data_IF_472297731726
#
_entry.id   IF_472297731726
#
_cell.length_a   1.000
_cell.length_b   1.000
_cell.length_c   1.000
_cell.angle_alpha   90.00
_cell.angle_beta   90.00
_cell.angle_gamma   90.00
#
_symmetry.space_group_name_H-M   'P 1'
#
loop_
_entity.id
_entity.type
_entity.pdbx_description
1 polymer ?
#
# COMPACT_ATOMS: atom_id res chain seq x y z
N UNK A 1 -31.11 5.99 4.67
CA UNK A 1 -30.11 5.15 5.34
C UNK A 1 -30.27 3.96 5.47
N UNK A 2 -29.31 2.57 5.21
CA UNK A 2 -29.17 1.40 5.48
C UNK A 2 -30.34 1.43 6.56
N UNK A 3 -29.82 1.47 7.66
CA UNK A 3 -30.60 0.80 8.99
C UNK A 3 -31.87 1.55 9.35
N UNK A 4 -32.21 2.54 8.88
CA UNK A 4 -33.60 2.66 9.21
C UNK A 4 -34.46 2.25 8.10
N UNK A 5 -34.21 1.49 7.21
CA UNK A 5 -34.91 0.85 6.21
C UNK A 5 -34.69 -0.59 6.51
N UNK A 6 -34.29 -1.00 7.81
CA UNK A 6 -34.42 -2.66 8.46
C UNK A 6 -32.96 -3.26 7.96
N UNK A 7 -32.39 -2.77 7.03
CA UNK A 7 -30.65 -3.54 6.92
C UNK A 7 -29.82 -3.20 7.69
N UNK A 8 -28.52 -4.24 8.20
CA UNK A 8 -27.79 -4.37 8.51
C UNK A 8 -26.61 -3.70 7.77
N UNK A 9 -25.79 -2.83 8.14
CA UNK A 9 -24.28 -2.56 7.76
C UNK A 9 -23.09 -2.75 8.15
N UNK A 10 -21.79 -3.23 7.45
CA UNK A 10 -20.97 -3.61 7.97
C UNK A 10 -20.04 -2.95 6.89
N UNK A 11 -18.73 -2.32 8.06
CA UNK A 11 -17.74 -1.33 7.21
C UNK A 11 -16.48 -3.20 6.64
N UNK A 12 -16.22 -3.15 5.86
CA UNK A 12 -15.59 -4.05 5.62
C UNK A 12 -14.25 -3.59 4.61
N UNK A 13 -12.92 -3.71 5.30
CA UNK A 13 -11.57 -3.59 4.39
C UNK A 13 -10.60 -4.66 4.07
N UNK A 14 -10.44 -4.57 2.74
CA UNK A 14 -10.02 -5.82 2.71
C UNK A 14 -8.29 -5.40 2.17
N UNK A 15 -7.53 -6.10 3.21
CA UNK A 15 -6.13 -5.78 3.39
C UNK A 15 -5.29 -6.38 3.12
N UNK A 16 -5.15 -6.83 1.52
CA UNK A 16 -4.48 -7.77 0.75
C UNK A 16 -4.50 -7.68 -0.75
N UNK A 17 -4.03 -8.02 -1.67
CA UNK A 17 -4.38 -8.34 -3.21
C UNK A 17 -4.91 -9.11 -3.33
N UNK A 18 -5.97 -8.95 -3.86
CA UNK A 18 -7.14 -10.08 -3.87
C UNK A 18 -6.63 -11.14 -5.04
N UNK A 19 -6.02 -11.30 -5.54
CA UNK A 19 -5.08 -12.37 -6.15
C UNK A 19 -3.36 -12.32 -5.43
N UNK A 20 -3.22 -13.42 -5.28
CA UNK A 20 -4.03 -15.07 -5.43
C UNK A 20 -4.55 -15.36 -4.24
N UNK A 21 -5.25 -14.37 -3.46
CA UNK A 21 -6.00 -16.00 -2.46
C UNK A 21 -7.31 -15.58 -2.55
N UNK A 22 -8.34 -14.85 -3.45
CA UNK A 22 -9.61 -14.74 -3.96
C UNK A 22 -10.43 -14.61 -2.51
N UNK A 23 -11.30 -15.37 -2.44
CA UNK A 23 -11.95 -14.78 -1.47
C UNK A 23 -11.52 -15.34 -0.09
N UNK A 24 -10.36 -15.85 0.19
CA UNK A 24 -9.70 -15.48 1.71
C UNK A 24 -8.77 -14.56 1.65
N UNK A 25 -8.99 -13.15 0.85
CA UNK A 25 -8.41 -12.42 0.98
C UNK A 25 -7.93 -11.51 2.91
N UNK A 26 -7.30 -11.59 3.14
CA UNK A 26 -7.97 -11.23 4.56
C UNK A 26 -8.67 -9.94 4.45
N UNK A 27 -9.39 -9.71 5.05
CA UNK A 27 -10.03 -8.65 5.86
C UNK A 27 -10.93 -8.37 7.13
N UNK A 28 -10.74 -6.71 6.82
CA UNK A 28 -11.45 -6.28 8.87
C UNK A 28 -12.54 -6.36 8.39
N UNK A 29 -13.47 -6.10 9.52
CA UNK A 29 -15.29 -6.20 9.52
C UNK A 29 -15.64 -5.35 10.32
N UNK A 30 -16.20 -4.20 10.79
CA UNK A 30 -16.44 -3.34 11.61
C UNK A 30 -17.56 -2.51 11.72
N UNK A 31 -18.61 -2.59 13.11
CA UNK A 31 -19.41 -2.24 13.18
C UNK A 31 -20.85 -2.78 14.16
N UNK A 32 -21.75 -2.43 14.32
CA UNK A 32 -22.65 -3.50 15.36
C UNK A 32 -22.65 -4.92 14.88
N UNK A 33 -22.78 -5.30 13.43
CA UNK A 33 -23.53 -6.32 13.05
C UNK A 33 -22.04 -7.20 12.49
N UNK A 34 -20.81 -6.72 12.92
CA UNK A 34 -19.90 -7.47 12.31
C UNK A 34 -19.43 -8.79 12.85
N UNK A 35 -19.84 -9.30 14.06
CA UNK A 35 -19.74 -10.24 14.15
C UNK A 35 -20.59 -11.25 14.03
N UNK A 36 -21.52 -11.21 13.67
CA UNK A 36 -22.67 -11.95 13.08
C UNK A 36 -22.46 -11.97 11.31
N UNK A 37 -21.74 -10.88 10.88
CA UNK A 37 -21.39 -11.23 9.49
C UNK A 37 -19.94 -12.07 9.18
N UNK A 38 -18.74 -11.67 10.56
CA UNK A 38 -17.77 -12.86 10.33
C UNK A 38 -18.39 -14.31 10.60
N UNK A 39 -19.57 -14.89 11.25
CA UNK A 39 -19.85 -15.94 11.44
C UNK A 39 -20.14 -16.67 10.71
N UNK A 40 -21.18 -15.47 9.12
CA UNK A 40 -21.65 -15.96 7.80
C UNK A 40 -20.23 -16.06 7.03
N UNK A 41 -19.54 -15.21 7.05
CA UNK A 41 -18.65 -15.23 6.09
C UNK A 41 -17.18 -15.79 6.11
N UNK A 42 -17.19 -16.72 7.26
CA UNK A 42 -16.16 -17.77 7.86
C UNK A 42 -17.05 -18.88 7.37
N UNK A 43 -18.25 -19.53 7.82
CA UNK A 43 -19.35 -19.94 6.95
C UNK A 43 -19.09 -20.26 5.47
N UNK A 44 -18.50 -19.51 4.79
CA UNK A 44 -18.40 -19.73 3.21
C UNK A 44 -16.70 -19.71 3.25
N UNK A 45 -16.01 -20.23 3.94
CA UNK A 45 -14.22 -20.20 3.77
C UNK A 45 -13.47 -18.96 3.58
N UNK A 46 -13.84 -17.59 4.37
CA UNK A 46 -13.52 -16.66 3.79
C UNK A 46 -12.93 -16.35 5.04
N UNK A 47 -11.63 -15.06 5.18
CA UNK A 47 -10.90 -14.64 5.74
C UNK A 47 -11.45 -13.50 7.11
N UNK A 48 -12.10 -13.33 7.51
CA UNK A 48 -12.91 -11.74 8.36
C UNK A 48 -11.81 -11.98 9.65
N UNK A 49 -11.75 -10.69 10.04
CA UNK A 49 -11.64 -10.27 11.38
C UNK A 49 -12.10 -9.49 11.74
N UNK A 50 -12.59 -9.26 13.17
CA UNK A 50 -13.73 -7.93 13.55
C UNK A 50 -12.58 -6.89 13.93
N UNK A 51 -12.58 -5.78 13.72
CA UNK A 51 -11.83 -4.38 13.80
C UNK A 51 -12.30 -3.80 14.52
N UNK A 52 -13.61 -3.69 15.33
CA UNK A 52 -14.73 -2.87 16.58
C UNK A 52 -15.96 -2.89 16.46
N UNK A 53 -16.24 -2.14 17.01
CA UNK A 53 -17.79 -1.91 16.93
C UNK A 53 -18.48 -0.81 15.50
N UNK A 54 -17.64 -0.22 15.82
CA UNK A 54 -17.90 1.29 15.28
C UNK A 54 -17.65 1.07 13.70
N UNK A 55 -18.58 1.50 12.87
CA UNK A 55 -18.35 1.75 11.39
C UNK A 55 -17.63 2.80 11.24
N UNK A 56 -16.73 2.06 10.29
CA UNK A 56 -15.53 3.22 10.08
C UNK A 56 -13.67 2.81 10.43
N UNK A 57 -13.95 1.86 11.54
CA UNK A 57 -12.76 1.49 12.16
C UNK A 57 -12.00 0.38 10.77
N UNK A 58 -13.03 -0.20 9.92
CA UNK A 58 -11.66 -1.19 9.35
C UNK A 58 -11.24 -0.31 7.84
N UNK A 59 -12.20 0.49 7.39
CA UNK A 59 -11.89 1.12 6.80
C UNK A 59 -10.24 2.23 6.87
N UNK A 60 -10.92 2.96 8.63
CA UNK A 60 -10.06 3.85 8.92
C UNK A 60 -8.47 3.10 9.37
N UNK A 61 -8.37 1.85 9.55
CA UNK A 61 -6.99 0.87 9.55
C UNK A 61 -6.56 0.43 8.64
N UNK A 62 -6.89 0.56 7.09
CA UNK A 62 -6.59 0.09 5.98
C UNK A 62 -5.74 1.38 5.49
N UNK A 63 -7.04 2.49 5.78
CA UNK A 63 -6.44 3.58 5.43
C UNK A 63 -5.20 4.72 5.33
N UNK A 64 -5.12 4.56 7.01
CA UNK A 64 -3.85 5.00 8.09
C UNK A 64 -2.73 3.55 7.46
N UNK A 65 -2.90 2.24 7.37
CA UNK A 65 -1.35 1.56 7.49
C UNK A 65 -1.42 1.71 5.90
N UNK A 66 -1.72 2.34 5.05
CA UNK A 66 -2.03 2.75 3.77
C UNK A 66 -0.31 3.50 3.37
N UNK A 67 -0.24 4.75 4.47
CA UNK A 67 0.39 5.62 4.69
C UNK A 67 1.72 5.21 4.78
N UNK A 68 1.76 4.39 5.56
CA UNK A 68 3.21 3.49 5.59
C UNK A 68 3.62 2.37 4.96
N UNK A 69 2.43 1.63 4.01
CA UNK A 69 2.90 0.55 3.36
C UNK A 69 3.27 1.38 1.95
N UNK A 70 3.12 2.11 1.21
CA UNK A 70 2.71 2.78 0.23
C UNK A 70 3.81 4.19 0.30
N UNK A 71 3.99 4.63 1.46
CA UNK A 71 4.76 5.59 1.78
C UNK A 71 6.47 5.26 1.65
N UNK A 72 6.60 3.97 2.53
CA UNK A 72 7.94 2.88 2.38
C UNK A 72 8.44 2.54 0.35
N UNK A 73 7.15 2.55 -0.56
CA UNK A 73 7.69 1.94 -1.82
C UNK A 73 7.92 3.38 -2.32
N UNK A 74 7.83 4.44 -1.99
CA UNK A 74 7.84 6.10 -2.39
C UNK A 74 9.23 6.21 -2.15
N UNK A 75 9.32 6.46 -0.69
CA UNK A 75 10.72 6.64 -0.34
C UNK A 75 11.75 5.49 -0.67
N UNK A 76 11.49 4.82 -0.63
CA UNK A 76 12.41 3.24 -1.04
C UNK A 76 13.35 3.94 -3.24
N UNK A 77 11.71 4.16 -3.52
CA UNK A 77 12.57 3.98 -4.66
C UNK A 77 12.97 5.76 -4.99
N UNK A 78 12.68 6.95 -4.40
CA UNK A 78 13.32 8.28 -4.69
C UNK A 78 14.79 8.50 -3.80
N UNK A 79 14.99 7.16 -2.76
CA UNK A 79 16.66 7.06 -2.27
C UNK A 79 17.52 5.72 -3.11
N UNK A 80 16.53 4.80 -3.55
CA UNK A 80 17.32 4.25 -4.41
C UNK A 80 17.72 4.10 -5.97
N UNK A 81 16.89 5.56 -6.14
CA UNK A 81 17.28 6.12 -7.49
C UNK A 81 18.09 7.24 -7.51
N UNK A 82 18.29 7.80 -6.26
CA UNK A 82 19.25 8.80 -5.73
C UNK A 82 20.38 8.27 -5.80
N UNK A 83 20.70 7.08 -4.93
CA UNK A 83 21.74 6.64 -4.43
C UNK A 83 22.80 6.33 -6.03
N UNK A 84 21.78 5.31 -6.77
CA UNK A 84 21.80 4.78 -7.99
C UNK A 84 22.63 5.81 -9.21
N UNK A 85 22.08 6.83 -9.14
CA UNK A 85 22.36 8.13 -9.67
C UNK A 85 23.80 8.65 -9.47
N UNK A 86 23.89 8.59 -7.74
CA UNK A 86 25.18 9.03 -7.56
C UNK A 86 26.21 7.84 -7.49
N UNK A 87 26.00 6.94 -7.72
CA UNK A 87 27.14 5.51 -7.84
C UNK A 87 27.45 5.10 -6.91
N UNK A 88 26.81 5.79 -5.32
CA UNK A 88 26.52 5.21 -4.06
C UNK A 88 25.63 4.12 -3.91
N UNK A 89 24.74 3.29 -4.24
CA UNK A 89 23.99 2.54 -4.12
C UNK A 89 23.83 1.68 -2.99
N UNK A 90 25.42 0.69 -3.56
CA UNK A 90 25.62 -0.31 -2.31
C UNK A 90 26.14 0.07 -1.07
N UNK A 91 26.93 0.80 -0.63
CA UNK A 91 26.96 1.57 0.26
C UNK A 91 25.85 1.87 0.95
N UNK A 92 24.66 2.32 0.50
CA UNK A 92 23.48 3.52 1.05
C UNK A 92 22.64 2.09 1.64
N UNK A 93 22.82 0.71 0.66
CA UNK A 93 21.89 -0.87 1.04
C UNK A 93 23.07 -1.24 1.94
N UNK A 94 23.87 -1.46 2.11
CA UNK A 94 24.69 -1.81 2.86
C UNK A 94 24.71 -0.87 4.33
N UNK A 95 24.26 0.08 4.90
CA UNK A 95 24.14 1.42 5.53
C UNK A 95 22.41 0.82 5.73
N UNK A 96 21.71 0.69 5.22
CA UNK A 96 20.17 0.83 5.36
C UNK A 96 20.14 -0.95 6.05
N UNK A 97 20.64 -2.00 5.12
CA UNK A 97 20.64 -3.48 6.25
C UNK A 97 21.17 -3.37 7.67
N UNK A 98 21.89 -2.41 7.58
CA UNK A 98 22.79 -2.62 9.16
C UNK A 98 21.79 -1.97 9.69
N UNK A 99 20.92 -0.70 9.66
CA UNK A 99 20.40 -0.02 10.98
C UNK A 99 18.87 -1.22 10.55
N UNK A 100 18.77 -1.84 9.59
CA UNK A 100 17.29 -2.76 9.71
C UNK A 100 17.48 -4.21 9.45
N UNK A 101 18.19 -5.00 10.01
CA UNK A 101 18.82 -6.62 9.81
C UNK A 101 17.80 -7.09 9.62
N UNK A 102 16.51 -7.08 9.62
CA UNK A 102 15.09 -7.89 9.34
C UNK A 102 14.71 -7.30 8.12
N UNK A 103 15.13 -6.18 7.09
CA UNK A 103 14.76 -5.59 6.35
C UNK A 103 15.60 -6.37 4.94
N UNK A 104 15.57 -6.90 4.16
CA UNK A 104 16.45 -7.25 3.04
C UNK A 104 15.85 -6.05 1.99
N UNK A 105 16.69 -4.72 1.88
CA UNK A 105 16.26 -3.19 1.52
C UNK A 105 16.44 -3.59 -0.32
N UNK A 106 17.23 -4.53 -0.58
CA UNK A 106 17.76 -4.90 -1.77
C UNK A 106 16.73 -5.50 -2.79
N UNK A 107 16.15 -7.10 -2.17
CA UNK A 107 14.70 -7.28 -2.75
C UNK A 107 13.56 -6.56 -2.00
N UNK A 108 13.29 -5.80 -0.89
CA UNK A 108 12.22 -4.83 -0.84
C UNK A 108 12.45 -3.80 -1.54
N UNK A 109 13.55 -3.70 -2.11
CA UNK A 109 13.36 -1.78 -3.12
C UNK A 109 13.14 -2.44 -4.32
N UNK A 110 13.53 -3.93 -4.71
CA UNK A 110 13.24 -3.89 -6.56
C UNK A 110 11.68 -4.51 -6.20
N UNK A 111 11.15 -5.06 -5.04
CA UNK A 111 9.50 -5.11 -5.10
C UNK A 111 8.93 -3.86 -4.94
N UNK A 112 9.35 -2.82 -4.07
CA UNK A 112 8.49 -1.98 -4.35
C UNK A 112 8.40 -0.71 -5.35
N UNK A 113 9.61 -1.13 -6.23
CA UNK A 113 10.08 -0.48 -7.18
C UNK A 113 8.76 -1.17 -8.27
N UNK A 114 8.57 -2.63 -8.58
CA UNK A 114 7.75 -3.19 -9.63
C UNK A 114 6.47 -2.99 -9.05
N UNK A 115 5.67 -2.77 -7.84
CA UNK A 115 5.02 -2.28 -7.64
C UNK A 115 4.11 -1.17 -7.78
N UNK A 116 5.03 0.05 -7.97
CA UNK A 116 5.01 1.43 -8.58
C UNK A 116 4.99 1.38 -10.31
N UNK A 117 5.74 0.86 -11.02
CA UNK A 117 5.84 0.38 -12.29
C UNK A 117 5.01 -0.25 -12.89
N UNK A 118 4.24 -1.50 -12.42
CA UNK A 118 3.19 -1.90 -13.05
C UNK A 118 1.61 -1.44 -12.30
N UNK A 119 1.40 -0.92 -11.06
CA UNK A 119 0.15 -0.25 -10.73
C UNK A 119 0.40 0.75 -10.12
N UNK A 120 1.25 1.65 -10.47
CA UNK A 120 1.44 2.95 -10.16
C UNK A 120 0.33 3.68 -10.37
N UNK A 121 -0.46 3.83 -11.41
CA UNK A 121 -1.74 4.70 -11.46
C UNK A 121 -2.68 4.46 -10.47
N UNK A 122 -3.02 3.09 -10.05
CA UNK A 122 -3.99 2.50 -9.35
C UNK A 122 -3.47 2.94 -7.38
N UNK A 123 -2.24 2.55 -7.69
CA UNK A 123 -1.62 3.08 -6.18
C UNK A 123 -1.65 4.49 -5.64
N UNK A 124 -1.05 5.50 -6.86
CA UNK A 124 -1.45 6.56 -6.41
C UNK A 124 -2.69 7.63 -6.41
N UNK A 125 -4.01 6.79 -7.39
CA UNK A 125 -5.49 6.97 -6.95
C UNK A 125 -5.60 6.59 -5.44
N UNK A 126 -4.78 5.11 -4.79
CA UNK A 126 -5.76 5.15 -3.71
C UNK A 126 -4.79 5.71 -2.35
N UNK A 127 -3.68 6.05 -2.74
CA UNK A 127 -2.69 7.14 -1.86
C UNK A 127 -3.37 8.79 -2.27
N UNK A 128 -4.38 9.50 -3.46
CA UNK A 128 -5.15 10.39 -2.91
C UNK A 128 -6.31 10.10 -1.67
N UNK A 129 -6.84 8.82 -1.49
CA UNK A 129 -8.07 8.48 -0.91
C UNK A 129 -7.49 8.77 0.23
N UNK A 130 -5.98 8.68 0.75
CA UNK A 130 -5.57 7.91 1.76
C UNK A 130 -5.16 9.77 2.36
N UNK A 131 -4.33 10.42 1.29
CA UNK A 131 -4.46 11.95 1.70
C UNK A 131 -5.63 12.52 2.06
N UNK A 132 -7.04 12.02 1.27
CA UNK A 132 -8.19 12.94 1.68
C UNK A 132 -8.13 12.21 3.69
N UNK A 133 -8.15 10.81 3.78
CA UNK A 133 -8.64 10.16 5.08
C UNK A 133 -7.85 11.21 6.13
N UNK A 134 -6.66 11.40 6.17
CA UNK A 134 -5.56 12.21 6.97
C UNK A 134 -5.68 13.41 7.16
N UNK A 135 -6.42 14.07 6.25
CA UNK A 135 -6.77 15.31 5.77
C UNK A 135 -8.37 16.02 7.12
N UNK A 136 -9.17 14.73 7.00
CA UNK A 136 -10.51 14.62 7.36
C UNK A 136 -9.91 14.26 9.21
N UNK A 137 -9.11 13.68 9.37
CA UNK A 137 -8.64 13.50 10.38
C UNK A 137 -8.46 14.84 11.21
N UNK A 138 -8.25 16.13 10.11
CA UNK A 138 -7.40 17.28 10.83
C UNK A 138 -6.03 17.02 10.73
N UNK A 139 -5.18 16.27 9.64
CA UNK A 139 -3.79 16.30 9.91
C UNK A 139 -3.73 16.82 8.40
N UNK A 140 -1.96 16.82 8.17
CA UNK A 140 -1.28 17.42 7.21
C UNK A 140 -0.94 16.19 6.45
N UNK A 141 -1.52 16.24 5.32
CA UNK A 141 -1.35 14.75 4.30
C UNK A 141 -0.52 14.95 3.71
N UNK A 142 0.36 15.82 3.58
CA UNK A 142 1.43 16.23 2.62
C UNK A 142 2.35 14.91 2.40
N UNK A 143 3.13 14.22 2.94
CA UNK A 143 3.64 12.79 2.57
C UNK A 143 2.78 11.71 2.18
N UNK A 144 1.09 11.77 1.96
CA UNK A 144 0.65 11.13 1.50
C UNK A 144 0.03 11.54 0.03
N UNK A 145 -0.39 12.76 -0.19
CA UNK A 145 -0.14 13.52 -1.44
C UNK A 145 1.29 13.55 -2.39
N UNK A 146 2.45 13.66 -1.69
CA UNK A 146 3.73 13.57 -2.29
C UNK A 146 4.38 11.85 -2.85
N UNK A 147 3.83 10.83 -2.30
CA UNK A 147 3.48 9.56 -2.65
C UNK A 147 2.75 9.41 -3.17
N UNK A 148 1.55 9.99 -4.02
CA UNK A 148 0.72 9.78 -5.26
C UNK A 148 1.07 10.63 -6.29
N UNK A 149 1.77 11.47 -6.06
CA UNK A 149 2.68 12.43 -7.14
C UNK A 149 3.65 11.70 -7.50
N UNK A 150 4.64 10.56 -6.77
CA UNK A 150 5.59 10.10 -7.20
C UNK A 150 5.31 8.78 -7.60
N UNK A 151 3.78 8.04 -7.66
CA UNK A 151 3.49 6.87 -7.97
C UNK A 151 3.13 7.15 -9.26
N UNK A 152 2.17 8.11 -9.32
CA UNK A 152 1.98 8.66 -10.82
C UNK A 152 3.34 8.80 -11.92
N UNK A 153 4.37 9.70 -11.47
CA UNK A 153 5.89 9.59 -12.30
C UNK A 153 5.65 8.85 -12.34
N UNK A 154 6.07 7.71 -11.60
CA UNK A 154 7.02 6.23 -11.92
C UNK A 154 6.10 5.60 -12.99
N UNK A 155 4.63 5.53 -12.81
CA UNK A 155 3.54 4.90 -13.58
C UNK A 155 3.68 5.50 -15.29
N UNK A 156 4.10 6.87 -15.23
CA UNK A 156 4.11 7.78 -16.52
C UNK A 156 5.28 7.17 -16.98
N UNK A 157 6.16 6.74 -16.93
CA UNK A 157 7.45 6.43 -17.55
C UNK A 157 7.07 5.10 -18.01
N UNK A 158 6.27 4.49 -18.35
CA UNK A 158 5.80 2.77 -19.00
C UNK A 158 6.75 2.50 -18.97
N UNK A 159 7.90 1.75 -18.28
CA UNK A 159 8.64 0.99 -18.48
C UNK A 159 8.57 -0.32 -17.93
N UNK A 160 8.97 -1.54 -18.34
CA UNK A 160 8.62 -2.54 -18.45
C UNK A 160 9.23 -3.25 -17.00
N UNK A 161 8.88 -3.50 -16.15
CA UNK A 161 9.84 -3.83 -15.21
C UNK A 161 10.84 -5.02 -14.87
N UNK A 162 9.83 -5.97 -15.97
CA UNK A 162 10.62 -7.27 -16.34
C UNK A 162 10.94 -8.46 -14.65
N UNK A 163 11.53 -9.56 -15.43
CA UNK A 163 12.02 -10.08 -13.65
C UNK A 163 13.21 -10.32 -13.67
N UNK A 164 13.46 -8.58 -13.11
CA UNK A 164 15.18 -7.74 -13.42
C UNK A 164 15.40 -7.83 -12.17
N UNK A 165 16.47 -7.56 -11.86
CA UNK A 165 17.39 -7.25 -10.51
C UNK A 165 16.67 -5.81 -10.29
N UNK A 166 17.44 -5.64 -8.62
CA UNK A 166 16.81 -3.89 -8.29
C UNK A 166 17.87 -2.97 -9.21
N UNK A 167 18.87 -3.19 -9.25
CA UNK A 167 19.69 -2.39 -10.56
C UNK A 167 19.04 -2.24 -12.17
N UNK A 168 18.89 -3.47 -12.43
CA UNK A 168 18.29 -3.40 -14.01
C UNK A 168 17.19 -2.14 -13.64
N UNK A 169 16.25 -2.32 -12.68
CA UNK A 169 15.13 -1.53 -13.20
C UNK A 169 15.62 0.33 -12.27
N UNK A 170 16.51 -0.07 -11.49
CA UNK A 170 16.96 1.94 -11.50
C UNK A 170 17.58 1.99 -12.54
N UNK A 171 18.13 1.85 -13.32
CA UNK A 171 18.80 2.13 -14.77
C UNK A 171 17.56 1.88 -15.61
N UNK A 172 16.64 1.47 -15.42
CA UNK A 172 15.30 1.77 -16.75
C UNK A 172 14.89 3.33 -16.02
N UNK A 173 14.24 3.16 -14.81
CA UNK A 173 13.31 4.04 -14.57
C UNK A 173 14.22 5.68 -14.61
N UNK A 174 16.15 5.59 -14.75
CA UNK A 174 16.89 6.65 -14.62
C UNK A 174 16.84 7.04 -16.25
N UNK A 175 17.09 6.05 -17.02
CA UNK A 175 17.04 5.93 -18.31
C UNK A 175 15.85 6.94 -19.12
N UNK A 176 14.59 6.46 -18.28
CA UNK A 176 13.31 7.00 -18.61
C UNK A 176 13.09 8.62 -18.27
N UNK A 177 13.67 8.72 -17.35
CA UNK A 177 13.55 10.24 -16.67
C UNK A 177 14.61 11.31 -16.92
#
# INVERSE_FOLDING_TARGET
>A
MITAAGGHYVDVAVMAPVHPKLHRVPMLLAGPDADHAAEILKALDMCPKVAGPEVGHASSIKMIRSVMIKGMEALSAECLLAARKAGVEDEVIASLNASNPEIDWRTKGAYNLERMMVHGERRAAEMREVAKTVAELGLPDRLSRETAVWQDEIAALDVDPEEDSLVDRLDRILGAM
#
